data_IF_991780951578
#
_entry.id   IF_991780951578
#
_cell.length_a   1.000
_cell.length_b   1.000
_cell.length_c   1.000
_cell.angle_alpha   90.00
_cell.angle_beta   90.00
_cell.angle_gamma   90.00
#
_symmetry.space_group_name_H-M   'P 1'
#
loop_
_entity.id
_entity.type
_entity.pdbx_description
1 polymer ?
#
# COMPACT_ATOMS: atom_id res chain seq x y z
N UNK A 1 11.95 -26.83 -10.19
CA UNK A 1 10.88 -25.40 -10.39
C UNK A 1 10.70 -24.91 -9.57
N UNK A 2 11.67 -23.89 -9.40
CA UNK A 2 11.47 -22.51 -8.44
C UNK A 2 10.13 -21.62 -9.21
N UNK A 3 8.99 -21.60 -8.08
CA UNK A 3 8.14 -21.04 -8.66
C UNK A 3 8.25 -19.02 -8.52
N UNK A 4 8.56 -18.28 -9.68
CA UNK A 4 8.51 -16.92 -9.70
C UNK A 4 7.84 -16.30 -8.36
N UNK A 5 8.42 -15.67 -7.61
CA UNK A 5 8.36 -14.63 -6.56
C UNK A 5 7.52 -13.71 -7.15
N UNK A 6 6.03 -13.96 -6.84
CA UNK A 6 4.66 -13.03 -8.09
C UNK A 6 5.42 -11.67 -6.99
N UNK A 7 6.06 -10.76 -7.74
CA UNK A 7 6.08 -9.18 -7.05
C UNK A 7 5.07 -8.80 -6.73
N UNK A 8 4.37 -9.14 -5.30
CA UNK A 8 3.01 -8.91 -5.61
C UNK A 8 2.98 -6.87 -5.60
N UNK A 9 2.62 -6.10 -6.19
CA UNK A 9 2.26 -4.95 -6.39
C UNK A 9 2.26 -4.11 -5.51
N UNK A 10 2.58 -3.22 -4.98
CA UNK A 10 2.79 -2.40 -3.76
C UNK A 10 3.24 -0.81 -4.10
N UNK A 11 2.46 0.31 -3.09
CA UNK A 11 3.13 1.69 -3.12
C UNK A 11 3.33 2.01 -1.63
N UNK A 12 4.35 3.15 -1.31
CA UNK A 12 4.53 3.42 -0.46
C UNK A 12 3.71 4.40 0.35
N UNK A 13 3.55 4.41 2.06
CA UNK A 13 2.55 5.52 2.34
C UNK A 13 4.26 5.62 3.37
N UNK A 14 3.86 6.87 3.70
CA UNK A 14 3.82 8.01 4.68
C UNK A 14 3.14 7.92 6.23
N UNK A 15 3.49 7.00 6.89
CA UNK A 15 2.08 7.34 7.95
C UNK A 15 2.64 8.50 8.86
N UNK A 16 1.92 9.58 9.01
CA UNK A 16 2.20 10.73 9.89
C UNK A 16 1.64 10.47 11.03
N UNK A 17 0.79 9.58 11.28
CA UNK A 17 0.70 8.92 12.91
C UNK A 17 1.97 8.66 13.67
N UNK A 18 2.93 7.65 13.13
CA UNK A 18 3.90 7.85 13.74
C UNK A 18 5.58 7.54 13.21
N UNK A 19 4.74 8.77 12.20
CA UNK A 19 6.24 9.29 11.19
C UNK A 19 7.09 8.03 11.07
N UNK A 20 6.14 7.48 10.10
CA UNK A 20 6.66 5.88 9.55
C UNK A 20 6.28 5.40 7.91
N UNK A 21 7.75 5.25 7.37
CA UNK A 21 7.33 4.58 5.75
C UNK A 21 7.13 3.19 6.11
N UNK A 22 6.20 2.63 5.53
CA UNK A 22 5.74 1.73 5.21
C UNK A 22 5.24 0.75 3.81
N UNK A 23 5.43 0.00 3.08
CA UNK A 23 4.82 -0.30 2.06
C UNK A 23 3.11 -1.46 2.11
N UNK A 24 2.36 -0.90 1.62
CA UNK A 24 1.57 -1.55 1.35
C UNK A 24 0.77 -2.15 -0.13
N UNK A 25 0.38 -3.42 -0.06
CA UNK A 25 0.18 -4.41 -1.12
C UNK A 25 -1.42 -4.14 -1.37
N UNK A 26 -0.76 -4.19 -2.99
CA UNK A 26 -2.57 -4.74 -3.49
C UNK A 26 -3.24 -5.73 -2.98
N UNK A 27 -4.99 -5.77 -2.60
CA UNK A 27 -5.60 -6.74 -2.69
C UNK A 27 -5.70 -8.16 -3.61
N UNK A 28 -5.44 -8.95 -2.91
CA UNK A 28 -6.24 -10.00 -4.21
C UNK A 28 -7.41 -9.67 -5.14
N UNK A 29 -8.35 -8.97 -4.86
CA UNK A 29 -9.69 -8.37 -5.67
C UNK A 29 -8.82 -7.14 -6.77
N UNK A 30 -7.77 -6.67 -6.53
CA UNK A 30 -7.02 -6.21 -7.83
C UNK A 30 -7.59 -4.35 -7.66
N UNK A 31 -8.53 -4.14 -6.51
CA UNK A 31 -9.28 -2.88 -6.35
C UNK A 31 -8.84 -1.91 -5.09
N UNK A 32 -8.08 -2.33 -4.39
CA UNK A 32 -6.94 -1.74 -3.54
C UNK A 32 -5.96 -1.78 -3.12
N UNK A 33 -5.24 -0.89 -2.65
CA UNK A 33 -3.87 -1.33 -1.70
C UNK A 33 -4.42 -1.27 -0.39
N UNK A 34 -3.70 -2.45 0.48
CA UNK A 34 -4.34 -2.30 1.86
C UNK A 34 -3.30 -2.20 2.56
N UNK A 35 -3.37 -2.02 3.58
CA UNK A 35 -1.93 -1.94 4.90
C UNK A 35 -2.33 -1.21 6.26
N UNK A 36 -1.27 -1.53 6.87
CA UNK A 36 -1.62 -0.82 8.51
C UNK A 36 -0.23 -0.52 9.33
N UNK A 37 -0.57 0.62 9.72
CA UNK A 37 0.78 1.34 10.05
C UNK A 37 1.25 0.57 10.74
N UNK A 38 3.09 -0.13 10.92
CA UNK A 38 3.32 -1.37 11.58
C UNK A 38 3.45 -0.79 13.27
N UNK A 39 3.28 0.17 13.74
CA UNK A 39 3.32 1.20 15.35
C UNK A 39 2.36 1.03 16.25
N UNK A 40 1.65 1.26 15.32
CA UNK A 40 -0.30 1.77 16.00
C UNK A 40 -1.35 1.08 15.17
N UNK A 41 -0.97 0.42 14.32
CA UNK A 41 -1.92 -1.03 13.63
C UNK A 41 -2.66 0.30 12.95
N UNK A 42 -2.84 1.59 12.68
CA UNK A 42 -4.06 2.73 11.81
C UNK A 42 -3.52 2.30 10.54
N UNK A 43 -5.36 1.10 9.88
CA UNK A 43 -5.55 0.58 8.78
C UNK A 43 -5.19 1.80 7.73
N UNK A 44 -5.02 1.93 6.35
CA UNK A 44 -4.87 2.53 4.96
C UNK A 44 -5.85 1.44 3.83
N UNK A 45 -6.32 2.55 3.58
CA UNK A 45 -6.93 1.61 1.79
C UNK A 45 -6.87 2.84 0.82
N UNK A 46 -6.25 2.30 -0.47
CA UNK A 46 -6.21 3.08 -1.44
C UNK A 46 -6.92 2.56 -2.59
N UNK A 47 -7.48 3.05 -2.98
CA UNK A 47 -8.37 2.72 -4.09
C UNK A 47 -7.77 2.78 -5.21
N UNK A 48 -7.89 1.63 -6.40
CA UNK A 48 -7.27 1.47 -7.53
C UNK A 48 -8.89 2.16 -8.56
N UNK A 49 -8.01 3.00 -9.44
CA UNK A 49 -9.02 3.43 -10.93
C UNK A 49 -8.26 4.07 -11.78
N UNK A 50 -8.77 3.54 -12.63
CA UNK A 50 -8.40 4.19 -14.32
C UNK A 50 -7.79 5.32 -14.40
N UNK A 51 -8.50 6.05 -13.88
CA UNK A 51 -8.44 7.60 -13.49
C UNK A 51 -7.58 8.16 -12.33
N UNK A 52 -7.06 6.98 -11.70
CA UNK A 52 -6.15 7.46 -11.11
C UNK A 52 -4.90 7.87 -10.63
N UNK A 53 -4.34 8.22 -9.74
CA UNK A 53 -2.81 8.45 -9.76
C UNK A 53 -1.64 7.78 -10.25
N UNK A 54 -0.82 8.13 -10.69
CA UNK A 54 0.36 7.58 -11.75
C UNK A 54 1.35 7.40 -10.33
N UNK A 55 1.28 8.22 -9.22
CA UNK A 55 2.31 8.35 -8.01
C UNK A 55 2.34 6.87 -7.43
N UNK A 56 3.71 6.59 -7.13
CA UNK A 56 3.87 5.28 -5.92
C UNK A 56 3.91 5.72 -4.48
N UNK A 57 4.01 6.72 -4.03
CA UNK A 57 4.21 7.53 -2.66
C UNK A 57 2.97 7.93 -1.98
N UNK A 58 2.55 8.03 -1.07
CA UNK A 58 1.47 8.44 -0.70
C UNK A 58 1.94 9.43 0.70
N UNK A 59 1.16 10.34 1.49
CA UNK A 59 1.23 10.45 2.52
C UNK A 59 -0.12 10.18 3.62
N UNK A 60 -0.35 9.85 4.79
CA UNK A 60 -1.77 9.22 5.32
C UNK A 60 -1.30 9.88 6.75
N UNK A 61 -2.24 11.43 7.25
CA UNK A 61 -2.29 11.98 8.59
C UNK A 61 -3.51 10.79 9.07
#
# INVERSE_FOLDING_TARGET
MSTKNENREYIGIIFKCCNIYNRIYLNKEKTSFVGWCPRCGKKVEVKVSPYGSTSRFFEVS
#
